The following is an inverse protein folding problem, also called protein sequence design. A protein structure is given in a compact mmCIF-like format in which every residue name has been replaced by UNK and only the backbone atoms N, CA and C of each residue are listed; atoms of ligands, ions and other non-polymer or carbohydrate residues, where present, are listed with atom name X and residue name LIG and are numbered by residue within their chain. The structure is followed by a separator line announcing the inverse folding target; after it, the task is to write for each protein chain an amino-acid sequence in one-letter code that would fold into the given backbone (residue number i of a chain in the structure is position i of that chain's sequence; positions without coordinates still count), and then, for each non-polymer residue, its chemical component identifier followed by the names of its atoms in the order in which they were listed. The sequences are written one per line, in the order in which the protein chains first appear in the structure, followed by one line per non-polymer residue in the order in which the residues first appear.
data_IF_413624200027
#
_entry.id   IF_413624200027
#
_cell.length_a   1.000
_cell.length_b   1.000
_cell.length_c   1.000
_cell.angle_alpha   90.00
_cell.angle_beta   90.00
_cell.angle_gamma   90.00
#
_symmetry.space_group_name_H-M   'P 1'
#
loop_
_entity.id
_entity.type
_entity.pdbx_description
1 polymer ?
#
# COMPACT_ATOMS: atom_id res chain seq x y z
N UNK A 1 -5.44 31.54 -0.61
CA UNK A 1 -4.28 30.90 0.53
C UNK A 1 -5.02 29.22 0.14
N UNK A 2 -4.52 28.30 -0.95
CA UNK A 2 -4.45 26.81 -1.03
C UNK A 2 -4.02 26.25 0.52
N UNK A 3 -4.99 25.39 1.04
CA UNK A 3 -4.33 24.68 2.15
C UNK A 3 -3.39 23.90 1.52
N UNK A 4 -1.79 23.75 1.80
CA UNK A 4 -1.31 22.84 1.77
C UNK A 4 -1.60 21.24 2.35
N UNK A 5 -2.16 20.48 0.96
CA UNK A 5 -2.57 19.38 1.68
C UNK A 5 -1.30 18.41 2.35
N UNK A 6 -1.41 18.18 3.68
CA UNK A 6 -0.79 17.96 4.46
C UNK A 6 -0.89 16.07 3.96
N UNK A 7 1.04 16.08 3.36
CA UNK A 7 0.50 14.08 2.86
C UNK A 7 0.00 13.45 3.88
N UNK A 8 -1.17 12.19 3.48
CA UNK A 8 -1.45 10.87 4.59
C UNK A 8 -0.15 10.42 5.32
N UNK A 9 -0.14 10.63 6.09
CA UNK A 9 1.08 8.89 6.75
C UNK A 9 0.74 8.07 6.44
N UNK A 10 1.46 6.64 6.21
CA UNK A 10 0.88 5.69 6.48
C UNK A 10 0.19 5.18 7.97
N UNK A 11 0.38 5.79 8.96
CA UNK A 11 -0.22 5.73 10.04
C UNK A 11 -2.18 6.20 10.00
N UNK A 12 -2.05 7.30 8.91
CA UNK A 12 -3.46 8.07 8.47
C UNK A 12 -4.25 7.62 7.53
N UNK A 13 -3.63 6.59 7.00
CA UNK A 13 -3.68 5.57 5.99
C UNK A 13 -4.13 4.72 6.36
N UNK A 14 -3.81 3.75 7.16
CA UNK A 14 -4.19 2.65 7.89
C UNK A 14 -5.50 3.07 8.80
N UNK A 15 -5.81 4.12 9.68
CA UNK A 15 -6.15 4.79 10.57
C UNK A 15 -7.95 4.32 9.27
N UNK A 16 -7.68 4.85 8.19
CA UNK A 16 -8.93 4.91 6.99
C UNK A 16 -9.21 4.17 6.73
N UNK A 17 -8.53 2.71 6.76
CA UNK A 17 -8.81 1.70 6.17
C UNK A 17 -9.67 1.10 7.33
N UNK A 18 -8.92 0.62 8.66
CA UNK A 18 -9.74 0.33 9.70
C UNK A 18 -11.16 0.56 10.39
N UNK A 19 -11.16 2.09 10.02
CA UNK A 19 -12.26 3.22 9.97
C UNK A 19 -13.21 2.21 8.70
N UNK A 20 -12.83 2.38 7.24
CA UNK A 20 -13.94 1.46 6.40
C UNK A 20 -14.48 0.20 7.15
N UNK A 21 -13.07 -0.74 7.64
CA UNK A 21 -13.60 -2.03 8.23
C UNK A 21 -14.60 -2.04 9.30
N UNK A 22 -14.22 -1.25 10.40
CA UNK A 22 -15.40 -0.83 11.49
C UNK A 22 -16.38 -0.58 11.11
N UNK A 23 -16.59 0.62 10.31
CA UNK A 23 -18.01 0.95 9.57
C UNK A 23 -18.67 -0.39 9.36
N UNK A 24 -18.26 -1.24 8.17
CA UNK A 24 -18.87 -2.64 7.47
C UNK A 24 -18.98 -3.65 8.50
N UNK A 25 -18.28 -3.89 9.59
CA UNK A 25 -18.81 -4.78 11.04
C UNK A 25 -19.97 -3.97 11.05
N UNK A 26 -20.19 -2.97 11.50
CA UNK A 26 -21.60 -2.01 12.15
C UNK A 26 -22.56 -1.95 10.81
N UNK A 27 -22.40 -2.91 10.42
CA UNK A 27 -23.62 -1.99 9.00
C UNK A 27 -25.04 -2.65 9.48
N UNK A 28 -25.14 -3.91 10.60
CA UNK A 28 -26.49 -3.79 11.69
C UNK A 28 -26.87 -2.78 12.23
N UNK A 29 -26.17 -2.23 12.76
CA UNK A 29 -26.33 -0.87 13.73
C UNK A 29 -25.71 -1.51 15.14
N UNK A 30 -25.01 -2.59 15.48
CA UNK A 30 -24.91 -2.37 16.78
C UNK A 30 -23.20 -2.89 17.06
N UNK A 31 -21.83 -1.74 17.26
CA UNK A 31 -21.19 -1.53 17.76
C UNK A 31 -20.91 -2.68 19.10
N UNK A 32 -20.71 -4.32 18.94
CA UNK A 32 -20.22 -4.90 20.27
C UNK A 32 -18.84 -5.22 20.87
N UNK A 33 -18.80 -4.92 21.67
CA UNK A 33 -17.13 -5.62 21.84
C UNK A 33 -16.68 -6.77 21.39
N UNK A 34 -17.87 -7.93 21.52
CA UNK A 34 -17.37 -9.13 20.53
C UNK A 34 -17.00 -8.99 19.27
N UNK A 35 -17.78 -7.56 18.28
CA UNK A 35 -17.72 -7.13 16.95
C UNK A 35 -16.31 -6.72 16.64
N UNK A 36 -15.67 -5.94 18.05
CA UNK A 36 -14.10 -5.25 18.02
C UNK A 36 -13.25 -5.86 18.50
N UNK A 37 -13.60 -7.42 18.64
CA UNK A 37 -12.59 -8.23 19.66
C UNK A 37 -12.56 -9.12 17.92
N UNK A 38 -13.73 -9.49 17.44
CA UNK A 38 -13.20 -10.38 15.78
C UNK A 38 -12.72 -9.29 14.43
N UNK A 39 -12.92 -7.47 14.58
CA UNK A 39 -12.20 -7.34 13.71
C UNK A 39 -10.46 -7.01 13.70
N UNK A 40 -10.78 -6.92 15.49
CA UNK A 40 -9.81 -6.60 15.51
C UNK A 40 -8.06 -8.04 15.34
N UNK A 41 -9.44 -9.34 15.32
CA UNK A 41 -8.14 -10.48 15.01
C UNK A 41 -8.33 -10.57 13.49
N UNK A 42 -8.79 -10.17 12.74
CA UNK A 42 -9.09 -10.11 11.08
C UNK A 42 -8.09 -8.61 10.62
N UNK A 43 -8.21 -7.69 11.36
CA UNK A 43 -6.86 -6.91 11.33
C UNK A 43 -5.33 -7.50 11.75
N UNK A 44 -5.24 -8.17 12.30
CA UNK A 44 -3.84 -8.69 12.82
C UNK A 44 -3.34 -10.00 12.07
N UNK A 45 -4.32 -10.35 11.25
CA UNK A 45 -4.24 -11.69 10.44
C UNK A 45 -4.16 -10.50 8.93
N UNK A 46 -4.01 -10.10 8.59
CA UNK A 46 -4.25 -9.30 7.20
C UNK A 46 -2.66 -8.73 6.93
N UNK A 47 -2.34 -9.28 5.66
CA UNK A 47 -0.75 -8.65 5.05
C UNK A 47 -0.84 -7.46 5.24
N UNK A 48 -1.97 -6.21 4.86
CA UNK A 48 -1.27 -5.00 4.51
C UNK A 48 -1.59 -4.20 5.86
N UNK A 49 -2.05 -4.65 7.05
CA UNK A 49 -1.20 -4.50 8.33
C UNK A 49 -0.17 -4.72 8.90
N UNK A 50 0.87 -5.75 8.07
CA UNK A 50 1.72 -6.45 8.64
C UNK A 50 3.03 -4.78 8.75
N UNK A 51 3.70 -5.56 9.89
CA UNK A 51 5.04 -4.45 10.24
C UNK A 51 4.22 -3.01 11.21
N UNK A 52 3.03 -3.05 11.33
CA UNK A 52 2.48 -2.68 12.23
C UNK A 52 2.27 -3.53 13.86
N UNK A 53 2.71 -2.55 15.13
CA UNK A 53 2.49 -3.23 16.18
C UNK A 53 1.32 -3.98 16.36
N UNK A 54 0.77 -5.23 16.94
CA UNK A 54 -0.24 -5.17 17.59
C UNK A 54 -1.36 -4.27 18.67
N UNK A 55 -0.23 -3.33 19.39
CA UNK A 55 -0.42 -2.39 20.37
C UNK A 55 -0.89 -1.40 19.75
N UNK A 56 -0.52 -1.11 18.41
CA UNK A 56 -0.16 0.48 17.60
C UNK A 56 -1.91 0.10 16.67
N UNK A 57 -1.75 -1.52 16.41
CA UNK A 57 -3.15 -1.38 15.53
C UNK A 57 -4.17 -1.73 16.62
N UNK A 58 -4.09 -2.08 18.00
CA UNK A 58 -5.25 -1.94 19.22
C UNK A 58 -5.81 -0.51 19.39
N UNK A 59 -4.76 0.38 19.22
CA UNK A 59 -5.10 1.82 19.59
C UNK A 59 -5.26 2.50 18.45
N UNK A 60 -5.13 2.11 17.38
CA UNK A 60 -5.58 2.58 16.30
C UNK A 60 -6.83 2.20 16.05
N UNK A 61 -7.29 1.43 16.22
CA UNK A 61 -9.14 0.75 16.28
C UNK A 61 -9.61 1.59 17.37
N UNK A 62 -9.50 1.63 18.78
CA UNK A 62 -10.07 2.59 19.80
C UNK A 62 -10.09 4.14 19.04
N UNK A 63 -8.98 4.36 18.64
CA UNK A 63 -9.00 5.88 18.15
C UNK A 63 -10.18 6.03 16.96
N UNK A 64 -10.33 4.65 16.23
CA UNK A 64 -10.99 4.50 15.06
C UNK A 64 -13.08 4.54 15.80
N UNK A 65 -12.61 3.68 17.08
CA UNK A 65 -14.44 3.99 17.29
C UNK A 65 -14.30 5.08 17.94
N UNK A 66 -13.72 5.59 18.56
CA UNK A 66 -13.49 7.10 19.18
C UNK A 66 -14.29 8.20 18.19
N UNK A 67 -13.95 8.40 16.80
CA UNK A 67 -13.95 8.84 15.92
C UNK A 67 -15.52 9.08 15.26
N UNK A 68 -15.34 7.33 15.49
CA UNK A 68 -16.72 7.32 14.55
C UNK A 68 -18.10 7.60 15.14
N UNK A 69 -17.91 7.64 16.53
CA UNK A 69 -18.89 7.44 17.79
C UNK A 69 -19.22 9.03 17.64
N UNK A 70 -18.42 10.08 17.37
CA UNK A 70 -18.48 11.34 17.69
C UNK A 70 -19.08 12.04 16.43
N UNK A 71 -18.90 11.08 15.28
CA UNK A 71 -19.75 11.88 13.96
C UNK A 71 -21.06 12.01 13.84
N UNK A 72 -21.49 12.72 13.44
CA UNK A 72 -23.06 13.22 12.93
C UNK A 72 -23.57 12.82 11.86
N UNK A 73 -22.78 12.07 10.91
CA UNK A 73 -23.50 11.61 9.46
C UNK A 73 -22.26 10.13 8.98
N UNK A 74 -22.92 9.46 8.46
CA UNK A 74 -22.25 8.74 7.67
C UNK A 74 -21.46 9.46 6.35
N UNK A 75 -22.13 9.94 5.53
CA UNK A 75 -21.85 10.74 4.79
C UNK A 75 -20.15 11.63 4.84
N UNK A 76 -20.46 12.84 5.84
CA UNK A 76 -19.28 12.89 6.65
C UNK A 76 -18.13 12.45 6.58
N UNK A 77 -18.53 10.97 7.17
CA UNK A 77 -17.09 9.77 7.57
C UNK A 77 -16.76 9.79 6.24
N UNK A 78 -17.56 9.36 4.90
CA UNK A 78 -17.00 8.93 3.99
C UNK A 78 -16.66 9.38 3.16
N UNK A 79 -16.87 11.41 3.20
CA UNK A 79 -15.92 12.46 2.43
C UNK A 79 -14.51 12.27 2.76
N UNK A 80 -14.22 12.13 4.65
CA UNK A 80 -13.02 12.44 4.99
C UNK A 80 -12.21 11.17 4.63
N UNK A 81 -12.80 9.69 4.49
CA UNK A 81 -12.63 8.55 3.99
C UNK A 81 -11.73 8.57 2.50
N UNK A 82 -12.58 9.43 1.89
CA UNK A 82 -11.86 9.47 0.66
C UNK A 82 -10.52 10.57 0.51
N UNK A 83 -10.93 11.71 1.38
CA UNK A 83 -9.47 12.46 1.36
C UNK A 83 -8.47 12.33 2.14
N UNK A 84 -8.72 11.01 2.83
CA UNK A 84 -7.59 10.32 3.41
C UNK A 84 -6.71 8.64 2.59
N UNK A 85 -7.53 9.02 1.36
CA UNK A 85 -7.28 7.99 0.53
C UNK A 85 -7.52 8.22 -0.83
N UNK A 86 -6.63 8.77 -0.59
CA UNK A 86 -6.39 10.24 -2.11
C UNK A 86 -6.40 9.24 -3.64
N UNK A 87 -5.46 7.90 -3.62
CA UNK A 87 -5.36 7.47 -4.64
C UNK A 87 -6.20 6.65 -4.95
N UNK A 88 -6.75 5.91 -6.15
CA UNK A 88 -7.69 4.90 -6.44
C UNK A 88 -7.53 3.84 -5.91
N UNK A 89 -6.24 2.90 -5.90
CA UNK A 89 -5.88 1.71 -5.40
C UNK A 89 -6.01 2.10 -4.16
N UNK A 90 -5.97 2.37 -3.45
CA UNK A 90 -6.08 2.77 -1.66
C UNK A 90 -7.66 2.82 -1.41
N UNK A 91 -8.63 3.63 -2.39
CA UNK A 91 -10.27 3.24 -2.27
C UNK A 91 -10.50 2.29 -3.02
N UNK A 92 -9.97 1.21 -3.41
CA UNK A 92 -10.33 -0.23 -4.06
C UNK A 92 -9.73 -1.03 -3.11
N UNK A 93 -8.56 -0.67 -2.28
CA UNK A 93 -8.22 -1.37 -0.87
C UNK A 93 -9.23 -1.03 -0.04
N UNK A 94 -9.42 0.11 0.62
CA UNK A 94 -10.18 -0.05 1.45
C UNK A 94 -12.26 -0.35 0.95
N UNK A 95 -12.67 -0.26 0.03
CA UNK A 95 -13.49 -1.41 -0.27
C UNK A 95 -13.22 -2.44 0.21
N UNK A 96 -12.35 -3.66 -0.59
CA UNK A 96 -11.75 -4.78 -0.51
C UNK A 96 -11.83 -5.54 0.73
N UNK A 97 -11.49 -4.47 1.67
CA UNK A 97 -11.26 -4.81 3.26
C UNK A 97 -12.66 -4.84 3.80
N UNK A 98 -13.14 -3.79 3.12
CA UNK A 98 -15.30 -3.75 3.83
C UNK A 98 -15.53 -4.62 3.30
N UNK A 99 -15.66 -4.83 2.07
CA UNK A 99 -16.21 -6.26 1.31
C UNK A 99 -15.85 -7.77 2.36
N UNK A 100 -14.44 -8.07 2.74
CA UNK A 100 -13.74 -8.89 3.50
C UNK A 100 -14.40 -9.30 4.79
N UNK A 101 -14.94 -8.25 5.20
CA UNK A 101 -15.74 -8.11 6.65
C UNK A 101 -16.91 -8.34 6.47
N UNK A 102 -17.52 -7.71 5.23
CA UNK A 102 -19.45 -7.51 5.39
C UNK A 102 -19.40 -9.04 4.37
N UNK A 103 -18.63 -10.12 3.63
CA UNK A 103 -18.95 -11.14 2.96
C UNK A 103 -18.27 -12.58 3.81
N UNK A 104 -17.94 -12.16 5.20
CA UNK A 104 -17.03 -13.33 5.77
C UNK A 104 -17.65 -14.51 6.36
N UNK A 105 -19.17 -14.02 6.26
CA UNK A 105 -19.91 -15.37 6.92
C UNK A 105 -20.73 -15.40 5.34
N UNK A 106 -20.33 -16.14 4.40
CA UNK A 106 -20.85 -16.24 3.30
C UNK A 106 -21.87 -15.58 2.90
N UNK A 107 -22.91 -14.60 3.99
CA UNK A 107 -24.45 -14.70 3.85
C UNK A 107 -24.27 -13.21 4.16
N UNK A 108 -24.30 -12.16 2.95
CA UNK A 108 -24.13 -11.11 3.80
C UNK A 108 -25.81 -10.44 3.70
N UNK A 109 -25.96 -10.12 4.93
CA UNK A 109 -27.28 -9.34 5.25
C UNK A 109 -27.59 -7.74 4.12
N UNK A 110 -29.11 -7.55 3.58
CA UNK A 110 -29.46 -6.74 2.91
C UNK A 110 -28.89 -5.12 3.43
N UNK A 111 -28.28 -5.09 4.72
CA UNK A 111 -28.11 -3.77 5.13
C UNK A 111 -26.29 -3.75 4.95
N UNK A 112 -26.03 -5.11 5.46
CA UNK A 112 -24.63 -5.11 4.54
C UNK A 112 -24.05 -4.72 3.08
N UNK A 113 -25.22 -5.37 1.78
CA UNK A 113 -24.85 -4.83 0.98
C UNK A 113 -25.56 -3.69 0.15
N UNK A 114 -25.99 -2.80 1.20
CA UNK A 114 -26.23 -1.59 0.89
C UNK A 114 -25.10 -0.80 1.99
N UNK A 115 -24.76 -1.04 2.87
CA UNK A 115 -23.56 -0.22 2.83
C UNK A 115 -22.71 -0.11 1.99
N UNK A 116 -22.41 -1.41 1.34
CA UNK A 116 -20.61 -1.79 0.55
C UNK A 116 -21.45 -0.55 -1.15
N UNK A 117 -22.67 -1.06 -1.56
CA UNK A 117 -23.11 -0.07 -2.48
C UNK A 117 -22.95 1.48 -2.10
N UNK A 118 -23.37 1.85 -0.96
CA UNK A 118 -23.15 3.25 -0.59
C UNK A 118 -21.12 3.28 -0.39
N UNK A 119 -20.22 2.35 0.42
CA UNK A 119 -19.04 2.67 -0.04
C UNK A 119 -18.02 2.86 -1.41
N UNK A 120 -18.66 1.89 -2.39
CA UNK A 120 -18.75 2.17 -3.98
C UNK A 120 -18.95 3.47 -4.33
N UNK A 121 -20.18 4.40 -3.89
CA UNK A 121 -20.49 5.40 -4.50
C UNK A 121 -19.52 6.28 -4.12
N UNK A 122 -19.22 6.40 -2.73
CA UNK A 122 -18.66 7.59 -1.75
C UNK A 122 -17.24 7.59 -2.76
N UNK A 123 -16.22 6.45 -2.58
CA UNK A 123 -15.03 5.81 -2.67
C UNK A 123 -14.93 6.11 -4.50
N UNK A 124 -15.94 6.49 -5.37
CA UNK A 124 -15.96 6.84 -6.87
C UNK A 124 -15.40 5.16 -7.28
N UNK A 125 -15.81 4.37 -7.36
CA UNK A 125 -15.47 2.99 -7.72
C UNK A 125 -16.34 1.89 -8.82
N UNK A 126 -15.67 1.33 -9.87
CA UNK A 126 -16.67 1.53 -11.09
C UNK A 126 -17.16 -0.19 -10.74
N UNK A 127 -18.29 -0.13 -11.48
CA UNK A 127 -19.09 -1.12 -11.12
C UNK A 127 -18.42 -2.81 -11.73
N UNK A 128 -17.46 -2.90 -12.52
CA UNK A 128 -16.77 -3.71 -12.93
C UNK A 128 -15.73 -3.78 -12.14
N UNK A 129 -14.92 -2.82 -11.60
CA UNK A 129 -13.60 -2.75 -10.44
C UNK A 129 -14.59 -3.77 -9.28
N UNK A 130 -16.06 -3.58 -9.02
CA UNK A 130 -16.48 -3.84 -7.47
C UNK A 130 -16.63 -5.46 -7.76
N UNK A 131 -17.23 -5.83 -8.77
CA UNK A 131 -17.51 -7.37 -9.28
C UNK A 131 -16.05 -8.33 -9.28
N UNK A 132 -14.84 -7.53 -9.80
CA UNK A 132 -13.72 -8.39 -9.78
C UNK A 132 -13.16 -8.00 -8.37
N UNK A 133 -13.75 -7.31 -7.64
CA UNK A 133 -13.08 -7.01 -5.92
C UNK A 133 -13.59 -7.99 -5.40
N UNK A 134 -15.04 -8.22 -5.43
CA UNK A 134 -15.97 -9.09 -4.42
C UNK A 134 -15.56 -10.73 -5.37
N UNK A 135 -15.44 -10.95 -6.39
CA UNK A 135 -15.27 -12.46 -6.92
C UNK A 135 -13.48 -12.61 -6.06
N UNK A 136 -12.69 -11.86 -5.96
CA UNK A 136 -11.25 -11.94 -5.37
C UNK A 136 -11.94 -12.33 -4.00
N UNK A 137 -12.37 -11.58 -2.78
CA UNK A 137 -12.57 -11.41 -1.79
C UNK A 137 -13.54 -13.08 -1.78
N UNK A 138 -14.52 -13.39 -2.22
CA UNK A 138 -15.43 -14.52 -2.06
C UNK A 138 -14.27 -15.80 -2.44
N UNK A 139 -13.68 -16.00 -3.30
CA UNK A 139 -12.81 -16.72 -3.65
C UNK A 139 -11.35 -16.92 -2.90
N UNK A 140 -11.62 -16.00 -1.83
CA UNK A 140 -10.34 -15.93 -0.53
C UNK A 140 -8.89 -15.53 -1.69
N UNK A 141 -8.70 -15.41 -2.75
CA UNK A 141 -7.65 -14.57 -3.42
C UNK A 141 -7.19 -13.13 -2.45
N UNK A 142 -5.86 -13.23 -2.63
CA UNK A 142 -5.14 -11.85 -2.36
C UNK A 142 -5.61 -10.58 -3.11
N UNK A 143 -6.22 -9.50 -2.29
CA UNK A 143 -6.93 -8.02 -2.64
C UNK A 143 -5.88 -7.49 -3.61
N UNK A 144 -4.41 -7.73 -3.59
CA UNK A 144 -3.35 -7.12 -4.46
C UNK A 144 -3.75 -7.63 -5.97
N UNK A 145 -4.42 -8.49 -6.19
CA UNK A 145 -4.36 -9.36 -7.57
C UNK A 145 -5.87 -8.06 -8.86
N UNK A 146 -6.20 -7.55 -7.76
CA UNK A 146 -7.09 -6.13 -8.50
C UNK A 146 -6.74 -4.77 -8.02
N UNK A 147 -6.22 -4.55 -7.32
CA UNK A 147 -5.87 -3.02 -6.84
C UNK A 147 -5.08 -2.21 -7.84
N UNK A 148 -4.19 -3.10 -9.14
CA UNK A 148 -3.88 -2.80 -9.98
C UNK A 148 -2.52 -2.08 -9.85
N UNK A 149 -1.80 -1.38 -11.01
CA UNK A 149 -0.04 -1.77 -11.17
C UNK A 149 0.32 -2.76 -10.69
N UNK A 150 0.93 -3.40 -11.77
CA UNK A 150 1.96 -4.51 -11.33
C UNK A 150 3.11 -4.16 -10.33
N UNK A 151 3.28 -4.84 -9.23
CA UNK A 151 4.17 -5.01 -8.29
C UNK A 151 5.32 -4.68 -8.95
N UNK A 152 5.40 -5.13 -9.99
CA UNK A 152 7.01 -4.98 -10.65
C UNK A 152 7.23 -3.84 -11.03
N UNK A 153 6.39 -2.76 -11.47
CA UNK A 153 6.62 -1.22 -11.60
C UNK A 153 6.77 -0.80 -10.47
N UNK A 154 6.52 -1.15 -9.42
CA UNK A 154 7.00 0.02 -7.78
C UNK A 154 8.02 -0.55 -7.84
N UNK A 155 8.39 -1.90 -8.00
CA UNK A 155 9.74 -2.14 -7.80
C UNK A 155 10.95 -2.10 -8.41
N UNK A 156 10.45 -1.65 -9.99
CA UNK A 156 11.44 -0.69 -10.35
C UNK A 156 11.23 -0.28 -10.02
N UNK A 157 10.44 0.84 -9.93
CA UNK A 157 10.75 2.83 -9.49
C UNK A 157 11.60 2.77 -8.11
N UNK A 158 10.99 1.66 -7.01
CA UNK A 158 12.14 1.80 -6.20
C UNK A 158 13.52 1.86 -6.57
N UNK A 159 14.19 0.80 -7.46
CA UNK A 159 15.02 0.16 -8.09
C UNK A 159 15.97 2.18 -9.10
N UNK A 160 15.22 2.45 -9.75
CA UNK A 160 15.39 3.60 -9.74
C UNK A 160 15.81 4.88 -9.25
N UNK A 161 14.92 4.87 -7.79
CA UNK A 161 15.17 6.20 -6.82
C UNK A 161 16.86 6.15 -6.59
N UNK A 162 16.78 4.59 -6.35
CA UNK A 162 18.19 4.33 -5.80
C UNK A 162 19.25 4.79 -6.70
N UNK A 163 19.25 4.45 -8.30
CA UNK A 163 19.79 4.45 -8.95
C UNK A 163 20.19 5.75 -9.54
N UNK A 164 19.10 6.69 -9.62
CA UNK A 164 18.88 8.04 -9.63
C UNK A 164 19.34 9.28 -8.55
N UNK A 165 20.37 8.66 -7.72
CA UNK A 165 20.41 9.19 -6.35
C UNK A 165 21.08 10.81 -6.05
N UNK A 166 21.88 10.31 -7.28
CA UNK A 166 22.77 11.62 -7.83
C UNK A 166 22.28 12.44 -8.88
N UNK A 167 20.87 12.05 -9.33
CA UNK A 167 20.00 13.02 -10.22
C UNK A 167 20.50 12.66 -11.45
N UNK A 168 21.38 11.46 -11.76
CA UNK A 168 21.79 11.02 -13.23
C UNK A 168 21.58 9.55 -13.23
N UNK A 169 21.27 8.81 -14.58
CA UNK A 169 21.15 7.40 -14.51
C UNK A 169 22.10 6.93 -15.93
N UNK A 170 23.19 6.66 -15.46
CA UNK A 170 24.07 6.54 -16.53
C UNK A 170 23.64 4.98 -17.24
N UNK A 171 23.67 4.96 -18.39
CA UNK A 171 23.39 3.91 -19.39
C UNK A 171 23.73 2.09 -18.88
N UNK A 172 24.62 2.11 -18.04
CA UNK A 172 25.49 1.20 -17.93
C UNK A 172 24.52 0.54 -16.29
N UNK A 173 24.06 1.74 -15.56
CA UNK A 173 23.00 1.94 -14.50
C UNK A 173 21.55 1.12 -14.64
N UNK A 174 21.23 1.59 -15.77
CA UNK A 174 19.88 1.02 -16.81
C UNK A 174 20.03 -0.22 -17.13
N UNK A 175 21.26 -0.77 -17.72
CA UNK A 175 21.28 -2.36 -18.09
C UNK A 175 21.11 -3.12 -16.62
N UNK A 176 22.03 -2.93 -16.04
CA UNK A 176 22.31 -3.76 -14.79
C UNK A 176 20.62 -3.66 -13.93
N UNK A 177 19.77 -2.74 -13.67
CA UNK A 177 18.55 -2.55 -13.39
C UNK A 177 17.96 -3.63 -14.18
N UNK A 178 17.67 -3.79 -15.48
CA UNK A 178 17.23 -4.56 -16.25
C UNK A 178 17.46 -5.71 -16.53
N UNK A 179 18.65 -6.05 -15.85
CA UNK A 179 19.71 -7.78 -15.99
C UNK A 179 18.69 -7.80 -14.31
N UNK A 180 19.12 -7.48 -13.52
CA UNK A 180 18.42 -7.25 -11.99
C UNK A 180 16.82 -7.65 -12.17
N UNK A 181 16.11 -6.95 -13.03
CA UNK A 181 14.75 -7.45 -13.07
C UNK A 181 14.66 -8.90 -13.33
N UNK A 182 15.02 -8.66 -14.97
CA UNK A 182 14.70 -10.58 -15.77
C UNK A 182 15.66 -11.34 -14.91
N UNK A 183 16.21 -11.26 -14.23
CA UNK A 183 16.88 -12.45 -13.32
C UNK A 183 15.80 -12.29 -12.43
N UNK A 184 15.31 -11.78 -11.57
CA UNK A 184 14.17 -12.19 -10.49
C UNK A 184 12.62 -12.66 -10.80
N UNK A 185 12.78 -13.80 -10.05
CA UNK A 185 11.40 -15.21 -10.22
C UNK A 185 10.26 -14.01 -10.69
N UNK A 186 9.91 -13.29 -9.71
CA UNK A 186 8.94 -11.98 -10.06
C UNK A 186 8.82 -11.83 -11.25
N UNK A 187 9.71 -11.34 -12.09
CA UNK A 187 9.75 -10.46 -13.71
C UNK A 187 9.81 -11.70 -14.40
N UNK A 188 9.79 -12.82 -14.03
CA UNK A 188 9.92 -14.09 -14.90
C UNK A 188 8.23 -13.89 -16.28
N UNK A 189 7.56 -13.22 -16.14
CA UNK A 189 6.19 -13.07 -16.70
C UNK A 189 6.31 -11.51 -17.74
N UNK A 190 7.46 -11.13 -17.28
CA UNK A 190 7.78 -9.58 -18.00
C UNK A 190 9.09 -9.56 -18.90
N UNK A 191 8.72 -9.37 -20.10
CA UNK A 191 9.21 -8.68 -21.33
C UNK A 191 10.26 -7.36 -21.02
N UNK A 192 11.17 -7.43 -21.80
CA UNK A 192 12.13 -6.26 -21.10
C UNK A 192 11.98 -5.03 -22.19
N UNK A 193 11.30 -4.59 -22.72
CA UNK A 193 10.70 -3.78 -22.99
C UNK A 193 9.68 -3.22 -22.32
N UNK A 194 8.80 -3.99 -21.79
CA UNK A 194 8.23 -3.58 -20.39
C UNK A 194 8.41 -3.45 -19.42
N UNK A 195 9.84 -3.65 -18.87
CA UNK A 195 10.73 -3.59 -17.61
C UNK A 195 10.98 -2.24 -18.05
N UNK A 196 12.00 -2.23 -18.97
CA UNK A 196 11.83 -0.47 -19.85
C UNK A 196 10.89 0.48 -19.96
N UNK A 197 10.07 0.29 -20.32
CA UNK A 197 8.77 1.28 -19.97
C UNK A 197 8.72 1.66 -18.50
N UNK A 198 8.82 0.65 -17.45
CA UNK A 198 8.40 1.04 -16.01
C UNK A 198 9.81 1.54 -15.53
N UNK A 199 11.13 1.81 -15.85
CA UNK A 199 12.09 2.67 -15.53
C UNK A 199 12.24 3.77 -16.24
N UNK A 200 11.67 3.51 -17.49
CA UNK A 200 11.71 4.97 -18.07
C UNK A 200 10.30 5.88 -17.25
N UNK A 201 9.26 5.38 -17.51
CA UNK A 201 7.67 6.57 -16.54
C UNK A 201 8.37 6.53 -15.29
N UNK A 202 9.50 5.38 -14.29
CA UNK A 202 9.83 6.26 -12.95
C UNK A 202 10.86 7.18 -12.79
N UNK A 203 11.59 7.21 -14.20
CA UNK A 203 12.65 8.23 -13.85
C UNK A 203 11.66 9.67 -14.35
N UNK A 204 10.97 9.75 -15.19
CA UNK A 204 10.30 10.79 -16.43
C UNK A 204 9.53 11.40 -14.55
N UNK A 205 8.77 10.38 -13.91
CA UNK A 205 7.88 11.03 -12.46
C UNK A 205 8.58 11.38 -11.85
N UNK A 206 10.40 10.98 -11.38
CA UNK A 206 10.73 11.33 -10.88
C UNK A 206 11.47 13.02 -10.73
N UNK A 207 11.59 12.79 -12.18
CA UNK A 207 11.74 13.91 -12.63
C UNK A 207 10.95 15.39 -12.67
N UNK A 208 9.71 14.81 -12.50
CA UNK A 208 8.54 15.65 -12.60
C UNK A 208 7.79 16.15 -10.66
N UNK A 209 8.17 15.13 -10.10
CA UNK A 209 7.29 15.32 -9.17
C UNK A 209 8.69 15.25 -7.72
N UNK A 210 9.87 14.69 -7.98
CA UNK A 210 10.39 14.43 -7.16
C UNK A 210 11.00 13.87 -5.71
N UNK A 211 11.76 13.32 -5.10
CA UNK A 211 11.84 11.90 -4.51
C UNK A 211 10.46 11.92 -3.48
N UNK A 212 10.53 12.78 -2.61
CA UNK A 212 9.72 13.05 -1.56
C UNK A 212 7.66 12.78 -1.74
N UNK A 213 7.80 12.94 -3.00
CA UNK A 213 6.17 12.45 -3.36
C UNK A 213 6.14 11.10 -4.17
N UNK A 214 7.75 10.75 -4.89
CA UNK A 214 8.07 9.46 -5.34
C UNK A 214 7.46 8.13 -4.22
N UNK A 215 8.43 8.66 -3.44
CA UNK A 215 8.67 7.58 -1.66
C UNK A 215 7.36 7.66 -1.20
N UNK A 216 6.39 8.56 -1.31
CA UNK A 216 4.83 8.68 -0.55
C UNK A 216 4.37 7.92 -1.97
N UNK A 217 4.49 7.78 -3.15
CA UNK A 217 3.85 6.72 -3.74
C UNK A 217 3.93 5.74 -3.78
N UNK A 218 5.41 5.28 -3.58
CA UNK A 218 5.50 4.03 -3.02
C UNK A 218 5.03 3.16 -1.55
N UNK A 219 5.19 3.85 -0.82
CA UNK A 219 4.75 3.89 0.36
C UNK A 219 3.15 3.69 0.66
N UNK A 220 2.69 4.07 -0.69
CA UNK A 220 0.81 3.63 -1.19
C UNK A 220 0.32 2.62 -1.80
N UNK A 221 1.41 2.32 -2.93
CA UNK A 221 1.32 1.20 -3.02
C UNK A 221 1.59 -0.15 -2.83
N UNK A 222 2.79 -0.04 -1.83
CA UNK A 222 3.48 -1.39 -1.48
C UNK A 222 2.94 -1.15 -0.48
N UNK A 223 1.53 -2.13 -0.38
CA UNK A 223 0.32 -2.57 1.04
C UNK A 223 0.91 -2.71 1.77
N UNK A 224 1.90 -3.96 1.68
CA UNK A 224 2.19 -5.14 2.97
C UNK A 224 3.59 -4.97 3.18
N UNK A 225 3.84 -5.63 4.20
CA UNK A 225 5.39 -5.61 4.67
C UNK A 225 6.13 -6.55 4.01
N UNK A 226 5.75 -7.51 3.21
CA UNK A 226 6.20 -8.38 2.48
C UNK A 226 6.77 -7.67 0.73
N UNK A 227 6.13 -6.88 0.55
CA UNK A 227 6.32 -6.09 -0.47
C UNK A 227 7.21 -5.29 -0.07
N UNK A 228 7.27 -4.23 1.26
CA UNK A 228 8.06 -3.24 1.35
C UNK A 228 9.52 -4.18 1.50
N UNK A 229 9.44 -4.72 2.23
CA UNK A 229 11.39 -6.10 2.76
C UNK A 229 11.78 -5.72 1.38
N UNK A 230 10.79 -6.92 0.49
CA UNK A 230 11.46 -7.67 -0.62
C UNK A 230 11.75 -5.96 -2.07
N UNK A 231 10.48 -4.74 -1.86
CA UNK A 231 11.46 -3.81 -2.63
C UNK A 231 12.75 -3.26 -1.92
N UNK A 232 12.90 -3.26 -0.65
CA UNK A 232 13.97 -2.94 0.21
C UNK A 232 15.24 -3.42 -0.30
N UNK A 233 15.23 -5.03 -0.33
CA UNK A 233 15.85 -6.48 -0.66
C UNK A 233 16.53 -5.62 -2.64
N UNK A 234 15.42 -5.51 -3.27
CA UNK A 234 16.04 -5.07 -4.59
C UNK A 234 16.94 -3.56 -4.27
N UNK A 235 16.58 -2.50 -4.16
CA UNK A 235 17.00 -1.98 -3.68
C UNK A 235 18.62 -1.45 -2.88
N UNK A 236 19.10 -2.54 -1.97
CA UNK A 236 20.01 -3.37 -1.34
C UNK A 236 20.86 -3.88 -2.83
N UNK A 237 20.16 -4.50 -3.39
CA UNK A 237 20.79 -5.07 -4.76
C UNK A 237 21.40 -4.39 -5.27
N UNK A 238 20.34 -3.66 -5.86
CA UNK A 238 20.87 -2.27 -6.80
C UNK A 238 22.19 -1.29 -6.92
N UNK A 239 22.18 -0.82 -5.57
CA UNK A 239 23.02 -0.09 -4.62
C UNK A 239 24.27 -0.70 -4.82
N UNK A 240 24.00 -2.61 -4.52
CA UNK A 240 25.76 -2.94 -4.51
C UNK A 240 26.36 -3.39 -5.88
N UNK A 241 25.14 -3.54 -7.09
CA UNK A 241 25.70 -4.41 -8.05
C UNK A 241 26.46 -3.60 -8.73
N UNK A 242 26.96 -1.94 -8.60
CA UNK A 242 27.64 -1.32 -9.15
C UNK A 242 28.98 -1.12 -8.49
N UNK A 243 29.29 -1.96 -7.27
CA UNK A 243 30.21 -1.61 -6.29
C UNK A 243 30.19 -1.01 -4.73
N UNK A 244 30.67 -0.27 -4.21
CA UNK A 244 30.18 0.41 -2.78
C UNK A 244 29.80 1.26 -3.46
N UNK A 245 28.23 1.38 -2.16
CA UNK A 245 27.29 2.11 -2.52
C UNK A 245 27.75 4.11 -2.41
N UNK A 246 27.48 4.75 -3.14
CA UNK A 246 27.54 6.02 -2.80
C UNK A 246 26.71 6.50 -1.67
N UNK A 247 27.60 7.86 -1.36
CA UNK A 247 26.74 8.81 0.13
C UNK A 247 25.37 8.82 -0.42
N UNK A 248 24.94 9.30 -2.06
CA UNK A 248 23.81 9.23 -2.24
C UNK A 248 22.57 8.09 -2.36
N UNK A 249 23.08 7.07 -2.73
CA UNK A 249 22.04 5.60 -2.51
C UNK A 249 21.70 5.31 -1.10
N UNK A 250 23.24 5.52 -0.77
CA UNK A 250 23.02 5.08 1.17
C UNK A 250 21.78 6.32 1.84
N UNK A 251 22.02 7.40 1.33
CA UNK A 251 20.88 8.21 1.76
C UNK A 251 19.17 7.94 1.54
N UNK A 252 19.59 7.78 0.07
CA UNK A 252 17.67 7.10 -0.43
C UNK A 252 17.10 5.86 0.52
N UNK A 253 18.36 4.95 0.56
CA UNK A 253 18.25 3.21 1.11
C UNK A 253 17.54 3.93 2.62
N UNK A 254 18.54 4.82 3.11
CA UNK A 254 17.60 5.76 4.52
C UNK A 254 16.40 5.68 4.46
N UNK A 255 16.26 6.90 3.85
CA UNK A 255 14.64 6.76 3.29
C UNK A 255 13.62 6.07 2.80
N UNK A 256 14.40 5.41 2.48
CA UNK A 256 13.27 4.04 1.97
C UNK A 256 13.55 2.44 3.06
N UNK A 257 13.91 2.58 3.91
CA UNK A 257 13.96 2.32 5.23
C UNK A 257 12.95 3.28 5.85
N UNK A 258 12.54 4.12 6.67
CA UNK A 258 12.26 4.94 7.25
C UNK A 258 10.57 5.29 6.60
N UNK A 259 10.91 5.61 5.37
CA UNK A 259 9.25 5.40 4.46
C UNK A 259 8.98 3.51 4.57
N UNK A 260 9.48 2.77 4.57
CA UNK A 260 8.66 1.53 4.51
C UNK A 260 8.19 1.50 6.17
N UNK A 261 8.98 1.92 6.85
CA UNK A 261 8.69 1.24 8.34
C UNK A 261 9.69 -0.35 8.59
N UNK A 262 10.75 -0.21 8.21
CA UNK A 262 11.66 -1.59 8.55
C UNK A 262 12.58 -1.24 9.54
N UNK A 263 12.47 -2.67 10.22
CA UNK A 263 13.41 -2.53 11.44
C UNK A 263 15.11 -2.16 10.99
N UNK A 264 15.90 -2.10 11.98
CA UNK A 264 17.23 -1.90 12.13
C UNK A 264 18.04 -3.07 11.27
N UNK A 265 17.31 -4.22 12.49
CA UNK A 265 18.16 -5.84 12.31
C UNK A 265 17.36 -6.47 11.23
N UNK A 266 16.78 -5.93 10.89
CA UNK A 266 15.67 -6.71 9.40
C UNK A 266 16.83 -6.03 8.05
N UNK A 267 16.61 -4.61 8.29
CA UNK A 267 17.90 -3.77 7.24
C UNK A 267 18.96 -4.50 7.49
N UNK A 268 19.88 -4.79 8.66
CA UNK A 268 21.47 -5.39 8.37
C UNK A 268 20.97 -7.15 7.73
N UNK A 269 19.61 -7.88 8.17
CA UNK A 269 19.59 -8.82 7.54
C UNK A 269 19.84 -8.90 6.02
N UNK A 270 19.15 -8.23 5.24
CA UNK A 270 19.30 -7.81 3.91
C UNK A 270 20.26 -7.34 3.55
N UNK A 271 21.13 -6.23 3.91
CA UNK A 271 22.43 -5.81 4.01
C UNK A 271 23.64 -7.21 3.89
N UNK A 272 23.37 -7.76 4.54
CA UNK A 272 24.09 -9.33 4.74
C UNK A 272 24.23 -9.97 3.30
N UNK A 273 23.08 -10.36 2.90
CA UNK A 273 22.35 -11.46 2.24
C UNK A 273 23.33 -11.23 0.87
N UNK A 274 23.21 -9.74 0.52
CA UNK A 274 23.54 -9.51 -0.71
C UNK A 274 24.90 -9.49 -1.07
N UNK A 275 26.08 -9.66 0.19
CA UNK A 275 27.39 -9.71 0.32
C UNK A 275 28.33 -11.10 -0.26
#
# INVERSE_FOLDING_TARGET
MKAETEGTTRADRNAALVEVMLLAAMADGKLTEGSIQTLLRRVLERPEFDGTNPDEISALVEKSVKRLASQSSLESILQRLRDRLPTHQNRLLAFGLAASVALADKKATRAELGLLKTFQAALGIAEDEVAELVDVVESGRPLNEVLGEPLERLYAEVMVLVTAADGKMKPAESRALVESLASDPLFQEIDAARAQSYMRDSVEALAEQGLPERLRVLAHGLTTHAQRVRAFGLAVRIAQSSGRPSAAELRVLDMLQATFGLADDEVARLRAEVR
#
